data_IF_249339325673
#
_entry.id   IF_249339325673
#
_cell.length_a   1.000
_cell.length_b   1.000
_cell.length_c   1.000
_cell.angle_alpha   90.00
_cell.angle_beta   90.00
_cell.angle_gamma   90.00
#
_symmetry.space_group_name_H-M   'P 1'
#
loop_
_entity.id
_entity.type
_entity.pdbx_description
1 polymer ?
#
# COMPACT_ATOMS: atom_id res chain seq x y z
N UNK A 1 -52.75 -32.75 55.19
CA UNK A 1 -51.58 -32.84 54.61
C UNK A 1 -51.12 -31.54 54.27
N UNK A 2 -50.21 -31.01 54.23
CA UNK A 2 -49.55 -29.49 54.21
C UNK A 2 -48.44 -30.03 52.86
N UNK A 3 -48.32 -29.93 52.04
CA UNK A 3 -46.99 -30.07 51.51
C UNK A 3 -46.32 -28.62 51.23
N UNK A 4 -44.81 -28.73 51.42
CA UNK A 4 -43.97 -27.50 51.10
C UNK A 4 -43.40 -27.39 50.33
N UNK A 5 -43.49 -26.32 49.22
CA UNK A 5 -42.91 -26.17 48.05
C UNK A 5 -41.56 -25.47 48.36
N UNK A 6 -40.42 -26.18 48.12
CA UNK A 6 -38.86 -25.46 47.84
C UNK A 6 -38.60 -24.59 46.03
N UNK A 7 -38.32 -23.48 46.40
CA UNK A 7 -38.67 -22.67 45.28
C UNK A 7 -37.26 -22.81 44.91
N UNK A 8 -36.48 -22.94 43.97
CA UNK A 8 -34.99 -22.85 43.63
C UNK A 8 -34.85 -22.03 42.46
N UNK A 9 -34.01 -21.00 42.99
CA UNK A 9 -33.78 -19.72 42.67
C UNK A 9 -33.04 -19.61 41.21
N UNK A 10 -32.54 -19.88 40.06
CA UNK A 10 -31.51 -20.26 39.17
C UNK A 10 -31.19 -19.16 38.22
N UNK A 11 -29.72 -18.86 38.60
CA UNK A 11 -29.13 -17.65 38.35
C UNK A 11 -28.70 -17.71 36.70
N UNK A 12 -29.61 -17.03 35.84
CA UNK A 12 -29.42 -17.34 34.65
C UNK A 12 -28.55 -16.24 34.11
N UNK A 13 -27.37 -16.41 33.68
CA UNK A 13 -26.48 -15.74 32.99
C UNK A 13 -26.50 -15.56 31.40
N UNK A 14 -27.11 -14.25 31.55
CA UNK A 14 -27.28 -14.06 29.99
C UNK A 14 -26.10 -13.19 29.34
N UNK A 15 -24.93 -13.44 28.18
CA UNK A 15 -24.51 -13.03 27.27
C UNK A 15 -25.05 -11.13 27.12
N UNK A 16 -24.41 -10.12 27.22
CA UNK A 16 -24.55 -9.23 26.75
C UNK A 16 -23.73 -8.77 24.98
N UNK A 17 -23.69 -9.02 24.05
CA UNK A 17 -23.38 -8.62 22.89
C UNK A 17 -23.33 -6.61 22.88
N UNK A 18 -22.31 -6.13 23.18
CA UNK A 18 -22.31 -4.62 22.72
C UNK A 18 -22.17 -4.82 21.23
N UNK A 19 -22.81 -3.31 20.63
CA UNK A 19 -22.30 -3.37 19.30
C UNK A 19 -21.25 -2.45 18.91
N UNK A 20 -20.65 -2.61 18.34
CA UNK A 20 -19.48 -2.22 18.25
C UNK A 20 -19.34 -0.95 16.71
N UNK A 21 -19.47 0.49 17.13
CA UNK A 21 -19.85 1.25 16.60
C UNK A 21 -18.61 2.04 15.84
N UNK A 22 -18.44 1.44 14.52
CA UNK A 22 -17.16 1.37 13.66
C UNK A 22 -17.27 2.90 12.82
N UNK A 23 -16.97 4.20 13.80
CA UNK A 23 -16.94 5.25 13.09
C UNK A 23 -15.67 5.53 12.42
N UNK A 24 -16.15 5.50 10.69
CA UNK A 24 -15.08 5.69 10.03
C UNK A 24 -15.35 7.28 9.78
N UNK A 25 -14.50 8.01 10.20
CA UNK A 25 -13.31 9.07 10.28
C UNK A 25 -12.66 9.57 9.19
N UNK A 26 -13.33 10.25 8.68
CA UNK A 26 -12.58 10.32 7.34
C UNK A 26 -10.65 11.28 7.85
N UNK A 27 -10.00 10.47 7.68
CA UNK A 27 -9.13 11.11 7.95
C UNK A 27 -8.19 12.17 6.67
N UNK A 28 -8.78 13.14 7.37
CA UNK A 28 -8.48 14.28 6.10
C UNK A 28 -7.22 14.45 6.60
N UNK A 29 -6.10 14.54 5.63
CA UNK A 29 -4.83 14.62 5.30
C UNK A 29 -4.05 15.57 5.09
N UNK A 30 -4.01 16.86 6.01
CA UNK A 30 -3.67 18.19 5.30
C UNK A 30 -2.43 17.91 5.88
N UNK A 31 -1.96 18.12 4.68
CA UNK A 31 0.31 18.75 4.84
C UNK A 31 0.60 18.28 3.45
N UNK A 32 1.30 19.12 2.96
CA UNK A 32 1.42 18.75 2.23
C UNK A 32 2.43 17.71 1.69
N UNK A 33 1.32 16.68 1.47
CA UNK A 33 1.68 15.52 0.99
C UNK A 33 2.68 15.27 0.20
N UNK A 34 4.06 14.86 0.73
CA UNK A 34 5.35 14.88 -0.08
C UNK A 34 5.42 14.17 -1.22
N UNK A 35 4.85 15.52 -2.41
CA UNK A 35 4.58 14.85 -3.39
C UNK A 35 5.76 13.86 -4.46
N UNK A 36 5.53 12.18 -4.64
CA UNK A 36 6.54 11.34 -5.17
C UNK A 36 6.58 12.01 -6.46
N UNK A 37 7.60 12.99 -6.55
CA UNK A 37 8.10 13.26 -8.07
C UNK A 37 9.69 13.17 -7.70
N UNK A 38 10.19 13.57 -9.10
CA UNK A 38 12.01 13.98 -8.96
C UNK A 38 12.09 15.04 -9.32
N UNK A 39 12.79 15.59 -8.94
CA UNK A 39 13.51 17.13 -9.23
C UNK A 39 14.01 17.19 -10.38
N UNK A 40 14.13 17.84 -11.68
CA UNK A 40 15.20 18.50 -12.44
C UNK A 40 15.18 20.13 -12.93
N UNK A 41 15.65 20.91 -13.40
CA UNK A 41 15.55 21.95 -13.79
C UNK A 41 14.36 23.12 -12.79
N UNK A 42 13.88 22.92 -11.66
CA UNK A 42 12.83 23.43 -10.85
C UNK A 42 11.76 22.76 -11.48
N UNK A 43 11.45 21.56 -12.01
CA UNK A 43 10.00 21.39 -12.81
C UNK A 43 9.90 19.94 -12.02
N UNK A 44 9.04 19.11 -11.56
CA UNK A 44 8.97 17.99 -10.76
C UNK A 44 7.98 16.97 -11.95
N UNK A 45 9.12 15.68 -12.07
CA UNK A 45 8.53 14.91 -12.96
C UNK A 45 8.15 13.33 -12.02
N UNK A 46 6.91 13.03 -12.69
CA UNK A 46 6.29 11.79 -12.16
C UNK A 46 6.45 10.16 -12.46
N UNK A 47 6.50 9.58 -11.63
CA UNK A 47 7.31 7.82 -11.92
C UNK A 47 7.45 7.13 -13.49
N UNK A 48 8.23 7.04 -14.24
CA UNK A 48 8.29 6.78 -15.51
C UNK A 48 8.99 7.51 -16.48
N UNK A 49 9.12 8.59 -15.95
CA UNK A 49 9.58 9.76 -16.71
C UNK A 49 10.82 10.00 -16.55
N UNK A 50 11.80 10.22 -18.22
CA UNK A 50 13.01 10.14 -18.65
C UNK A 50 13.34 11.31 -19.07
N UNK A 51 14.66 11.72 -18.65
CA UNK A 51 15.34 12.95 -18.67
C UNK A 51 16.71 13.07 -19.20
N UNK A 52 16.82 13.72 -19.89
CA UNK A 52 18.50 13.86 -20.30
C UNK A 52 19.41 14.91 -19.62
N UNK A 53 20.05 14.35 -18.48
CA UNK A 53 20.91 15.39 -17.97
C UNK A 53 22.53 15.48 -18.18
N UNK A 54 22.64 16.04 -19.03
CA UNK A 54 24.14 16.35 -19.87
C UNK A 54 23.97 14.39 -20.81
N UNK A 55 25.43 14.07 -20.99
CA UNK A 55 25.31 13.17 -21.60
C UNK A 55 24.59 11.38 -21.32
N UNK A 56 23.94 11.62 -19.74
CA UNK A 56 23.09 10.22 -19.88
C UNK A 56 21.65 10.72 -19.31
N UNK A 57 21.28 9.25 -19.79
CA UNK A 57 19.58 9.28 -19.37
C UNK A 57 18.92 8.64 -18.29
N UNK A 58 17.84 9.27 -17.52
CA UNK A 58 17.93 8.90 -16.10
C UNK A 58 16.21 8.74 -16.52
N UNK A 59 15.59 7.82 -15.78
CA UNK A 59 14.13 7.63 -15.50
C UNK A 59 14.11 7.92 -13.53
N UNK A 60 12.71 7.96 -13.60
CA UNK A 60 12.26 9.08 -12.54
C UNK A 60 11.33 7.51 -11.75
N UNK A 61 11.96 6.73 -10.74
CA UNK A 61 11.75 5.58 -10.27
C UNK A 61 11.58 5.39 -9.02
N UNK A 62 11.06 3.96 -8.44
CA UNK A 62 10.67 4.23 -6.81
C UNK A 62 12.48 3.85 -6.49
N UNK A 63 12.41 4.56 -5.10
CA UNK A 63 13.70 4.57 -4.55
C UNK A 63 14.03 3.02 -4.00
N UNK A 64 12.70 2.42 -3.48
CA UNK A 64 12.75 1.01 -2.79
C UNK A 64 11.52 0.26 -3.83
N UNK A 65 12.19 -0.92 -3.74
CA UNK A 65 10.65 -1.67 -4.39
C UNK A 65 9.83 -2.27 -3.44
N UNK A 66 10.10 -1.83 -2.27
CA UNK A 66 9.42 -2.86 -1.19
C UNK A 66 8.50 -1.84 -0.46
N UNK A 67 8.14 -0.71 -1.22
CA UNK A 67 7.54 0.46 -0.58
C UNK A 67 6.45 0.89 -1.30
N UNK A 68 5.29 1.03 -0.99
CA UNK A 68 4.30 1.40 -1.63
C UNK A 68 4.08 2.77 -1.73
N UNK A 69 4.55 3.61 -0.98
CA UNK A 69 4.44 4.66 -0.66
C UNK A 69 5.71 5.52 -0.16
N UNK A 70 6.83 4.72 -1.33
CA UNK A 70 7.92 5.20 -0.70
C UNK A 70 8.53 6.49 -2.31
N UNK A 71 9.54 7.00 -1.79
CA UNK A 71 9.85 8.18 -2.36
C UNK A 71 10.88 7.62 -3.75
N UNK A 72 10.58 9.05 -4.77
CA UNK A 72 11.03 8.34 -6.47
C UNK A 72 12.31 8.64 -6.46
N UNK A 73 13.10 8.55 -7.21
CA UNK A 73 14.18 9.32 -7.42
C UNK A 73 15.11 8.97 -8.82
N UNK A 74 16.12 9.83 -9.57
CA UNK A 74 16.41 9.42 -10.56
C UNK A 74 17.79 8.24 -10.70
N UNK A 75 17.05 7.31 -11.53
CA UNK A 75 17.95 5.83 -11.80
C UNK A 75 18.63 6.23 -13.13
N UNK A 76 19.75 5.96 -13.86
CA UNK A 76 20.14 5.56 -14.81
C UNK A 76 19.16 4.74 -15.33
N UNK A 77 18.87 5.27 -16.85
CA UNK A 77 17.86 4.69 -17.80
C UNK A 77 18.56 3.42 -18.20
N UNK A 78 17.97 2.23 -17.85
CA UNK A 78 18.28 1.17 -18.23
C UNK A 78 17.44 0.59 -19.36
N UNK A 79 17.97 0.78 -20.52
CA UNK A 79 17.67 -0.08 -21.57
C UNK A 79 18.20 -1.25 -21.35
N UNK A 80 17.47 -1.98 -20.65
CA UNK A 80 16.94 -3.91 -21.11
C UNK A 80 16.18 -3.75 -22.58
N UNK A 81 17.28 -3.24 -23.42
CA UNK A 81 16.80 -3.93 -24.94
C UNK A 81 15.64 -4.64 -24.50
N UNK A 82 14.45 -5.22 -24.62
CA UNK A 82 13.68 -6.09 -25.01
C UNK A 82 14.49 -7.29 -25.37
N UNK A 83 15.17 -8.62 -24.69
CA UNK A 83 15.82 -9.72 -24.71
C UNK A 83 14.93 -10.51 -25.66
N UNK A 84 14.96 -10.29 -27.30
CA UNK A 84 14.15 -11.10 -28.05
C UNK A 84 14.31 -12.26 -27.71
N UNK A 85 13.29 -12.64 -26.61
CA UNK A 85 13.16 -14.06 -26.43
C UNK A 85 13.84 -15.31 -27.07
N UNK A 86 14.38 -15.61 -26.89
CA UNK A 86 15.88 -16.23 -27.65
C UNK A 86 14.68 -17.88 -27.53
N UNK A 87 14.39 -18.25 -28.71
CA UNK A 87 13.15 -19.18 -28.48
C UNK A 87 13.67 -20.67 -27.86
N UNK A 88 12.70 -20.93 -26.72
CA UNK A 88 13.18 -21.99 -25.68
C UNK A 88 13.45 -23.19 -26.70
N UNK A 89 14.24 -23.79 -26.78
CA UNK A 89 15.06 -25.12 -27.58
C UNK A 89 13.68 -26.33 -26.97
N UNK A 90 12.64 -26.29 -27.75
CA UNK A 90 11.62 -27.65 -27.81
C UNK A 90 12.59 -28.90 -28.06
N UNK A 91 13.08 -29.88 -27.21
CA UNK A 91 13.68 -30.85 -27.07
C UNK A 91 12.94 -31.85 -28.07
N UNK A 92 13.05 -32.41 -29.15
CA UNK A 92 12.52 -33.45 -29.67
C UNK A 92 12.17 -34.59 -28.91
#
# INVERSE_FOLDING_TARGET
MKARWIVVVGLISLPLHANQLSTSLPVIVSGDIAKQVCYYQDQAYSEGAVIQAGEVYLTCQRANDFETNGSLKWLPFNQKITEVEKPKPVRP
#
